data_IF_167472114873
#
_entry.id   IF_167472114873
#
_cell.length_a   1.000
_cell.length_b   1.000
_cell.length_c   1.000
_cell.angle_alpha   90.00
_cell.angle_beta   90.00
_cell.angle_gamma   90.00
#
_symmetry.space_group_name_H-M   'P 1'
#
loop_
_entity.id
_entity.type
_entity.pdbx_description
1 polymer ?
#
# COMPACT_ATOMS: atom_id res chain seq x y z
N UNK A 1 -8.09 1.45 -12.26
CA UNK A 1 -8.24 -0.25 -11.89
C UNK A 1 -8.33 -0.68 -10.35
N UNK A 2 -6.79 -0.54 -9.76
CA UNK A 2 -6.91 -0.99 -8.56
C UNK A 2 -7.55 -0.40 -7.61
N UNK A 3 -7.58 0.93 -8.17
CA UNK A 3 -8.17 2.17 -7.07
C UNK A 3 -9.81 1.50 -6.93
N UNK A 4 -10.42 1.06 -7.92
CA UNK A 4 -11.79 1.09 -7.96
C UNK A 4 -12.06 -0.04 -7.22
N UNK A 5 -11.26 -1.23 -7.25
CA UNK A 5 -11.29 -2.51 -6.55
C UNK A 5 -11.03 -2.38 -5.52
N UNK A 6 -9.95 -1.30 -4.72
CA UNK A 6 -9.86 -0.93 -3.34
C UNK A 6 -11.30 -0.39 -2.39
N UNK A 7 -11.89 0.63 -3.28
CA UNK A 7 -13.08 1.68 -3.22
C UNK A 7 -14.39 0.51 -3.18
N UNK A 8 -14.27 -0.45 -3.83
CA UNK A 8 -15.60 -1.15 -3.90
C UNK A 8 -15.06 -2.47 -3.26
N UNK A 9 -14.19 -3.22 -2.56
CA UNK A 9 -13.68 -4.38 -2.11
C UNK A 9 -13.80 -3.49 -0.37
N UNK A 10 -14.03 -2.11 0.18
CA UNK A 10 -14.28 -2.04 1.11
C UNK A 10 -12.89 -2.51 2.30
N UNK A 11 -11.79 -2.39 1.51
CA UNK A 11 -10.76 -2.76 2.19
C UNK A 11 -10.30 -1.79 3.83
N UNK A 12 -10.68 -2.67 4.81
CA UNK A 12 -10.62 -1.92 5.82
C UNK A 12 -9.01 -0.93 6.00
N UNK A 13 -8.97 -0.44 6.78
CA UNK A 13 -7.53 0.62 6.96
C UNK A 13 -6.67 0.12 7.49
N UNK A 14 -5.39 -0.16 7.45
CA UNK A 14 -4.79 -1.10 8.53
C UNK A 14 -4.56 -2.44 7.43
N UNK A 15 -5.47 -2.45 6.68
CA UNK A 15 -5.22 -4.32 6.03
C UNK A 15 -3.97 -4.26 5.27
N UNK A 16 -3.45 -5.32 5.68
CA UNK A 16 -2.28 -5.56 5.23
C UNK A 16 -2.49 -5.61 3.25
N UNK A 17 -1.47 -5.29 2.72
CA UNK A 17 -2.20 -5.48 0.80
C UNK A 17 -0.93 -6.45 0.54
N UNK A 18 -1.01 -7.33 -0.26
CA UNK A 18 -0.45 -8.73 -0.96
C UNK A 18 0.64 -7.76 -1.46
N UNK A 19 1.99 -8.36 -1.96
CA UNK A 19 2.59 -7.68 -2.76
C UNK A 19 2.40 -7.16 -4.70
N UNK A 20 3.01 -6.83 -5.29
CA UNK A 20 3.10 -6.36 -6.25
C UNK A 20 3.00 -7.39 -7.68
N UNK A 21 3.75 -8.60 -7.21
CA UNK A 21 3.57 -9.57 -7.98
C UNK A 21 2.30 -10.56 -7.50
N UNK A 22 1.66 -10.33 -6.47
CA UNK A 22 0.49 -11.12 -6.05
C UNK A 22 -0.27 -10.48 -6.58
N UNK A 23 -0.46 -9.24 -6.72
CA UNK A 23 -1.01 -8.24 -7.01
C UNK A 23 -1.25 -8.45 -8.90
N UNK A 24 -0.06 -8.91 -9.00
CA UNK A 24 0.25 -8.76 -10.88
C UNK A 24 -0.79 -10.12 -11.26
N UNK A 25 -0.07 -11.55 -10.84
CA UNK A 25 -0.76 -12.43 -10.78
C UNK A 25 -2.53 -12.40 -10.93
N UNK A 26 -2.84 -11.85 -9.73
CA UNK A 26 -4.37 -12.25 -9.69
C UNK A 26 -4.88 -10.96 -10.58
N UNK A 27 -4.23 -10.09 -10.98
CA UNK A 27 -4.93 -9.69 -11.92
C UNK A 27 -4.87 -9.68 -13.32
N UNK A 28 -4.00 -10.50 -13.91
CA UNK A 28 -3.03 -10.74 -14.53
C UNK A 28 -2.53 -9.61 -15.80
N UNK A 29 -1.60 -8.99 -14.95
CA UNK A 29 -1.33 -7.85 -15.46
C UNK A 29 0.41 -7.90 -15.48
N UNK A 30 1.25 -7.20 -16.19
CA UNK A 30 2.35 -7.22 -15.93
C UNK A 30 3.00 -6.61 -14.29
N UNK A 31 3.94 -6.93 -13.54
CA UNK A 31 4.36 -6.52 -12.29
C UNK A 31 4.76 -4.94 -12.47
N UNK A 32 5.57 -4.52 -13.42
CA UNK A 32 5.63 -3.17 -13.74
C UNK A 32 4.77 -2.45 -13.79
N UNK A 33 2.97 -2.51 -14.20
CA UNK A 33 2.06 -1.88 -14.22
C UNK A 33 1.60 -2.15 -12.69
N UNK A 34 1.70 -3.19 -11.82
CA UNK A 34 1.23 -3.31 -10.95
C UNK A 34 2.01 -2.36 -10.07
N UNK A 35 3.08 -2.34 -9.69
CA UNK A 35 4.15 -1.97 -9.24
C UNK A 35 3.96 0.01 -9.18
N UNK A 36 3.84 0.12 -10.79
CA UNK A 36 3.44 1.18 -10.92
C UNK A 36 2.06 1.80 -10.04
N UNK A 37 0.94 1.00 -10.45
CA UNK A 37 -0.26 1.25 -9.87
C UNK A 37 -0.22 1.78 -8.45
N UNK A 38 0.91 0.69 -7.44
CA UNK A 38 0.74 0.67 -5.98
C UNK A 38 1.77 1.55 -5.80
N UNK A 39 2.82 2.41 -6.84
CA UNK A 39 3.56 3.57 -6.21
C UNK A 39 2.62 4.96 -6.09
N UNK A 40 1.64 4.70 -7.44
CA UNK A 40 0.91 5.97 -7.65
C UNK A 40 -0.29 5.98 -6.36
N UNK A 41 -0.58 4.81 -6.06
CA UNK A 41 -1.58 5.13 -4.51
C UNK A 41 -0.80 5.28 -3.67
N UNK A 42 0.21 4.78 -3.56
CA UNK A 42 1.25 4.97 -2.35
C UNK A 42 1.51 6.86 -2.28
N UNK A 43 1.80 7.11 -3.23
CA UNK A 43 1.74 8.67 -3.62
C UNK A 43 0.77 9.76 -3.13
N UNK A 44 -0.70 8.65 -3.88
CA UNK A 44 -1.62 9.49 -3.51
C UNK A 44 -2.48 9.56 -1.97
N UNK A 45 -1.66 8.62 -1.41
CA UNK A 45 -1.89 8.68 -0.06
C UNK A 45 -2.80 7.52 0.14
N UNK A 46 -3.59 6.19 -0.80
CA UNK A 46 -4.08 5.28 -0.40
C UNK A 46 -3.41 4.00 0.50
N UNK A 47 -1.89 4.16 0.27
CA UNK A 47 -1.09 2.72 0.83
C UNK A 47 -0.10 3.57 1.16
N UNK A 48 -0.03 3.03 2.48
CA UNK A 48 1.17 3.42 3.55
C UNK A 48 2.39 1.55 3.44
N UNK A 49 3.62 2.34 2.87
CA UNK A 49 4.80 1.24 2.68
C UNK A 49 5.16 0.96 4.35
N UNK A 50 5.24 0.00 5.21
CA UNK A 50 6.34 -0.32 6.01
C UNK A 50 7.34 -1.43 5.74
N UNK A 51 8.15 -0.49 6.13
CA UNK A 51 9.67 -0.91 5.73
C UNK A 51 10.09 -2.42 6.42
N UNK A 52 10.02 -3.72 5.88
CA UNK A 52 10.22 -4.29 6.82
C UNK A 52 8.99 -5.82 6.79
N UNK A 53 7.83 -5.05 6.91
CA UNK A 53 6.60 -5.55 7.45
C UNK A 53 5.15 -5.31 6.00
N UNK A 54 5.86 -4.54 5.02
CA UNK A 54 4.76 -4.82 3.88
C UNK A 54 4.02 -3.46 3.53
N UNK A 55 2.95 -3.61 2.41
CA UNK A 55 2.24 -2.53 1.91
C UNK A 55 0.66 -2.75 3.01
N UNK A 56 0.36 -1.64 3.51
CA UNK A 56 -0.88 -1.33 4.29
C UNK A 56 -1.97 -0.85 3.51
N UNK A 57 -3.28 -0.46 3.51
CA UNK A 57 -4.29 0.46 2.75
C UNK A 57 -4.40 1.28 4.16
N UNK A 58 -4.02 2.55 3.70
CA UNK A 58 -4.04 4.00 4.46
C UNK A 58 -5.28 4.63 4.55
N UNK A 59 -5.54 5.15 5.24
CA UNK A 59 -6.66 5.74 5.78
C UNK A 59 -6.89 6.77 4.88
N UNK A 60 -7.78 7.18 3.81
CA UNK A 60 -7.76 7.75 2.97
C UNK A 60 -9.01 9.40 3.90
N UNK A 61 -9.76 8.94 4.38
CA UNK A 61 -10.33 10.09 5.48
C UNK A 61 -9.57 10.53 6.13
N UNK A 62 -8.59 10.02 7.04
CA UNK A 62 -7.77 10.56 8.14
C UNK A 62 -6.64 11.16 7.12
N UNK A 63 -5.79 10.90 5.90
CA UNK A 63 -5.03 11.48 5.28
C UNK A 63 -5.03 12.95 5.41
N UNK A 64 -6.53 13.61 5.55
CA UNK A 64 -7.12 14.93 5.12
C UNK A 64 -6.59 15.65 6.83
N UNK A 65 -6.52 14.37 8.08
CA UNK A 65 -6.50 14.77 9.67
C UNK A 65 -5.70 14.46 10.23
N UNK A 66 -4.50 14.25 10.27
CA UNK A 66 -3.08 14.29 11.01
C UNK A 66 -2.47 13.27 10.86
N UNK A 67 -1.34 12.99 10.86
CA UNK A 67 -0.38 12.12 10.69
C UNK A 67 -0.09 11.09 12.17
N UNK A 68 -1.42 10.37 12.37
CA UNK A 68 -0.54 9.58 13.66
C UNK A 68 0.02 8.51 13.98
N UNK A 69 1.54 9.27 14.26
CA UNK A 69 2.68 8.25 14.66
C UNK A 69 2.25 7.21 14.64
N UNK A 70 2.49 5.95 14.03
CA UNK A 70 2.44 5.01 14.05
C UNK A 70 4.27 4.39 14.47
N UNK A 71 4.44 3.98 15.76
CA UNK A 71 5.75 3.79 16.14
C UNK A 71 5.90 2.66 15.60
N UNK A 72 6.02 2.22 14.47
CA UNK A 72 6.53 0.50 14.68
C UNK A 72 7.79 0.71 14.47
N UNK A 73 8.55 0.23 15.70
CA UNK A 73 9.71 -0.11 15.17
C UNK A 73 9.76 -1.38 14.12
N UNK A 74 10.85 -1.15 13.08
CA UNK A 74 11.45 -1.98 12.20
C UNK A 74 12.50 -1.08 11.52
N UNK A 75 13.35 -1.52 11.95
CA UNK A 75 14.78 -1.56 11.44
C UNK A 75 14.57 -1.57 9.81
N UNK A 76 15.42 -0.24 9.49
CA UNK A 76 16.03 -0.18 8.05
C UNK A 76 17.14 -1.32 8.12
N UNK A 77 17.25 -2.44 6.99
CA UNK A 77 18.40 -3.31 7.09
C UNK A 77 19.31 -2.08 6.68
N UNK A 78 20.76 -2.52 6.64
CA UNK A 78 22.06 -1.92 6.40
C UNK A 78 22.48 -1.06 5.13
N UNK A 79 22.11 0.08 4.49
CA UNK A 79 22.44 0.13 3.55
C UNK A 79 24.34 0.41 3.55
N UNK A 80 24.74 -0.76 3.05
CA UNK A 80 26.21 -1.06 2.86
C UNK A 80 26.82 -0.05 2.34
#
# INVERSE_FOLDING_TARGET
>A
MLRDYMTRAGLPVGTKMPTAHELADQFHVSYVTMHSALADLVREGWLVRHQGKGTYVADIAKSRARPKTVRIAMVLPPQK
#
